data_IF_046038241011
#
_entry.id   IF_046038241011
#
_cell.length_a   1.000
_cell.length_b   1.000
_cell.length_c   1.000
_cell.angle_alpha   90.00
_cell.angle_beta   90.00
_cell.angle_gamma   90.00
#
_symmetry.space_group_name_H-M   'P 1'
#
loop_
_entity.id
_entity.type
_entity.pdbx_description
1 polymer ?
#
# COMPACT_ATOMS: atom_id res chain seq x y z
N UNK A 1 -0.34 29.64 9.00
CA UNK A 1 -0.19 28.33 7.67
C UNK A 1 -2.13 27.98 8.40
N UNK A 2 -2.69 28.18 7.01
CA UNK A 2 -4.20 26.87 7.77
C UNK A 2 -4.53 25.68 7.14
N UNK A 3 -4.70 25.12 8.23
CA UNK A 3 -4.47 23.38 7.96
C UNK A 3 -6.05 22.85 7.16
N UNK A 4 -5.85 23.24 5.98
CA UNK A 4 -6.55 23.29 5.36
C UNK A 4 -7.56 21.62 4.96
N UNK A 5 -6.28 20.61 5.01
CA UNK A 5 -6.16 19.16 4.71
C UNK A 5 -6.77 18.60 6.34
N UNK A 6 -7.09 19.20 7.31
CA UNK A 6 -7.76 18.36 8.41
C UNK A 6 -9.36 18.61 7.89
N UNK A 7 -10.03 19.59 7.32
CA UNK A 7 -10.73 19.50 6.89
C UNK A 7 -11.44 18.58 5.99
N UNK A 8 -10.50 18.03 5.05
CA UNK A 8 -10.96 16.58 4.42
C UNK A 8 -10.92 15.24 5.35
N UNK A 9 -10.32 15.41 6.29
CA UNK A 9 -10.30 14.09 7.46
C UNK A 9 -11.91 13.25 7.44
N UNK A 10 -12.25 12.33 7.37
CA UNK A 10 -13.29 11.69 7.49
C UNK A 10 -13.21 10.59 8.95
N UNK A 11 -11.98 10.77 9.29
CA UNK A 11 -11.32 10.21 10.47
C UNK A 11 -9.91 10.53 10.74
N UNK A 12 -9.81 10.37 12.21
CA UNK A 12 -8.27 11.01 12.68
C UNK A 12 -7.44 10.23 12.43
N UNK A 13 -5.84 10.13 11.83
CA UNK A 13 -4.83 9.25 11.86
C UNK A 13 -5.02 8.40 12.76
N UNK A 14 -4.74 7.01 12.26
CA UNK A 14 -4.82 6.29 13.60
C UNK A 14 -2.95 5.53 13.17
N UNK A 15 -2.84 4.90 13.89
CA UNK A 15 -1.18 4.25 14.14
C UNK A 15 -1.67 3.04 14.51
N UNK A 16 -1.47 1.71 13.70
CA UNK A 16 -1.90 1.04 13.56
C UNK A 16 -1.03 0.01 14.27
N UNK A 17 0.50 0.12 14.11
CA UNK A 17 1.44 -0.07 14.57
C UNK A 17 2.65 0.80 14.64
N UNK A 18 4.15 0.79 14.28
CA UNK A 18 5.50 1.25 13.48
C UNK A 18 5.46 1.36 12.84
N UNK A 19 5.34 0.18 11.68
CA UNK A 19 5.70 0.52 10.54
C UNK A 19 3.92 0.35 9.34
N UNK A 20 2.46 0.70 10.53
CA UNK A 20 1.20 0.79 9.66
C UNK A 20 0.30 1.88 10.11
N UNK A 21 -0.17 2.61 8.93
CA UNK A 21 -1.00 3.84 10.21
C UNK A 21 -1.74 3.65 8.65
N UNK A 22 -3.15 4.01 8.77
CA UNK A 22 -4.00 4.71 8.54
C UNK A 22 -4.65 6.10 8.60
N UNK A 23 -5.12 6.63 6.99
CA UNK A 23 -5.45 7.95 7.27
C UNK A 23 -7.23 8.00 6.27
N UNK A 24 -8.52 7.91 6.50
CA UNK A 24 -9.66 8.19 5.75
C UNK A 24 -10.11 9.80 5.97
N UNK A 25 -9.62 9.86 4.37
CA UNK A 25 -10.08 11.30 3.37
C UNK A 25 -11.45 11.50 2.62
N UNK A 26 -12.32 12.35 2.91
CA UNK A 26 -13.18 12.77 1.98
C UNK A 26 -12.98 13.13 0.46
N UNK A 27 -13.43 12.51 -0.40
CA UNK A 27 -12.86 12.87 -1.69
C UNK A 27 -14.63 13.89 -2.12
N UNK A 28 -14.15 14.13 -3.47
CA UNK A 28 -15.33 15.00 -4.03
C UNK A 28 -16.04 13.99 -4.10
N UNK A 29 -17.65 14.29 -4.69
CA UNK A 29 -18.96 13.39 -4.99
C UNK A 29 -19.12 12.54 -3.97
N UNK A 30 -18.80 13.16 -3.21
CA UNK A 30 -19.66 12.54 -1.81
C UNK A 30 -18.68 10.53 -1.60
N UNK A 31 -17.65 10.55 -2.64
CA UNK A 31 -16.62 9.63 -2.13
C UNK A 31 -15.82 9.66 -0.77
N UNK A 32 -15.13 8.34 -0.29
CA UNK A 32 -14.13 8.43 0.56
C UNK A 32 -13.09 7.31 -0.16
N UNK A 33 -11.28 8.13 0.48
CA UNK A 33 -10.34 7.35 0.08
C UNK A 33 -9.81 6.77 1.50
N UNK A 34 -9.24 5.59 1.83
CA UNK A 34 -8.36 5.17 2.66
C UNK A 34 -7.00 5.09 2.46
N UNK A 35 -5.82 5.90 2.57
CA UNK A 35 -4.75 5.91 2.54
C UNK A 35 -4.00 5.13 3.80
N UNK A 36 -3.45 4.21 3.31
CA UNK A 36 -2.81 3.40 4.15
C UNK A 36 -1.75 3.63 3.70
N UNK A 37 -0.32 3.71 4.85
CA UNK A 37 1.03 4.80 4.98
C UNK A 37 1.45 3.35 5.77
N UNK A 38 2.87 2.83 4.82
CA UNK A 38 3.52 1.53 5.40
C UNK A 38 5.15 1.90 5.26
N UNK A 39 5.81 1.24 5.79
CA UNK A 39 7.01 0.86 6.27
C UNK A 39 7.75 -0.62 6.26
N UNK A 40 7.80 -1.35 5.36
CA UNK A 40 8.21 -2.70 5.10
C UNK A 40 8.98 -2.75 5.75
N UNK A 41 9.78 -4.14 6.45
CA UNK A 41 10.87 -4.89 6.67
C UNK A 41 11.47 -4.83 5.40
N UNK A 42 13.21 -4.45 5.82
CA UNK A 42 14.18 -5.01 4.83
C UNK A 42 14.35 -6.04 4.27
N UNK A 43 15.32 -6.29 3.26
CA UNK A 43 15.45 -7.94 2.51
C UNK A 43 15.87 -8.61 3.40
N UNK A 44 17.16 -8.07 4.38
CA UNK A 44 17.77 -8.61 5.14
C UNK A 44 16.67 -9.22 6.69
N UNK A 45 15.74 -8.90 6.91
CA UNK A 45 15.05 -8.82 7.67
C UNK A 45 14.30 -10.75 7.67
N UNK A 46 14.45 -10.97 9.27
CA UNK A 46 13.54 -12.61 8.79
C UNK A 46 12.12 -12.80 8.34
N UNK A 47 12.28 -13.87 7.91
CA UNK A 47 11.03 -14.24 7.27
C UNK A 47 9.82 -14.39 8.08
N UNK A 48 9.26 -14.54 9.58
CA UNK A 48 8.60 -14.45 10.34
C UNK A 48 8.05 -12.65 10.39
N UNK A 49 9.45 -11.63 10.17
CA UNK A 49 8.97 -10.48 10.96
C UNK A 49 8.23 -10.02 9.45
N UNK A 50 8.23 -10.51 8.08
CA UNK A 50 7.98 -9.95 6.73
C UNK A 50 6.63 -10.74 6.51
N UNK A 51 6.23 -11.74 7.12
CA UNK A 51 4.67 -12.75 7.25
C UNK A 51 3.88 -11.96 8.07
N UNK A 52 4.59 -11.53 8.97
CA UNK A 52 3.92 -10.57 10.02
C UNK A 52 3.29 -9.62 9.51
N UNK A 53 4.10 -8.63 8.93
CA UNK A 53 3.71 -7.57 8.14
C UNK A 53 2.98 -7.51 7.10
N UNK A 54 3.38 -8.34 6.23
CA UNK A 54 2.49 -8.52 5.41
C UNK A 54 0.92 -9.37 5.31
N UNK A 55 0.76 -10.01 6.73
CA UNK A 55 -0.59 -10.35 6.74
C UNK A 55 -1.25 -9.13 7.61
N UNK A 56 -0.47 -8.38 8.56
CA UNK A 56 -1.25 -7.46 9.16
C UNK A 56 -1.62 -6.21 8.25
N UNK A 57 -1.06 -6.21 6.58
CA UNK A 57 -1.26 -5.54 5.81
C UNK A 57 -2.08 -6.05 4.87
N UNK A 58 -2.25 -7.19 5.00
CA UNK A 58 -3.88 -7.62 4.02
C UNK A 58 -4.85 -7.96 5.21
N UNK A 59 -4.92 -7.69 6.11
CA UNK A 59 -6.18 -7.69 7.26
C UNK A 59 -6.50 -6.05 7.05
N UNK A 60 -5.82 -4.88 7.21
CA UNK A 60 -5.82 -3.51 6.98
C UNK A 60 -6.53 -3.72 5.49
N UNK A 61 -5.81 -4.12 4.62
CA UNK A 61 -7.07 -3.59 3.07
C UNK A 61 -8.32 -4.68 3.13
N UNK A 62 -8.54 -5.90 3.81
CA UNK A 62 -9.91 -6.15 4.36
C UNK A 62 -10.78 -5.88 5.27
N UNK A 63 -10.10 -5.03 5.86
CA UNK A 63 -11.11 -4.39 6.72
C UNK A 63 -11.72 -2.77 5.73
N UNK A 64 -10.81 -2.49 4.89
CA UNK A 64 -11.24 -1.32 4.56
C UNK A 64 -12.49 -1.57 4.08
N UNK A 65 -13.06 -0.22 4.26
CA UNK A 65 -14.70 -0.29 3.46
C UNK A 65 -14.62 -0.46 1.93
N UNK A 66 -15.18 -1.63 1.17
CA UNK A 66 -15.41 -1.94 -0.57
C UNK A 66 -15.73 -0.37 -1.24
N UNK A 67 -16.16 0.41 -0.58
CA UNK A 67 -16.71 1.57 -1.27
C UNK A 67 -15.13 2.82 -1.45
N UNK A 68 -14.68 2.53 -0.04
CA UNK A 68 -13.64 3.43 -0.38
C UNK A 68 -12.58 3.39 -1.15
N UNK A 69 -11.75 4.48 -2.05
CA UNK A 69 -10.58 4.44 -2.88
C UNK A 69 -9.55 4.13 -1.57
N UNK A 70 -8.38 2.95 -2.03
CA UNK A 70 -7.51 2.26 -1.64
C UNK A 70 -6.53 3.16 -1.82
N UNK A 71 -5.58 3.98 -1.13
CA UNK A 71 -4.28 4.02 -1.46
C UNK A 71 -3.07 3.46 -0.26
N UNK A 72 -2.57 2.83 -1.11
CA UNK A 72 -1.26 2.40 -0.50
C UNK A 72 0.17 2.92 -0.69
N UNK A 73 0.16 3.47 0.16
CA UNK A 73 1.75 4.61 0.34
C UNK A 73 3.07 4.11 0.83
N UNK A 74 4.04 4.54 0.33
CA UNK A 74 5.19 3.99 2.18
C UNK A 74 6.06 3.36 1.20
N UNK A 75 7.17 3.24 1.94
CA UNK A 75 8.24 2.50 1.78
C UNK A 75 7.99 0.78 1.85
N UNK A 76 8.17 0.21 0.79
CA UNK A 76 8.18 -1.62 0.59
C UNK A 76 9.41 -2.07 0.67
N UNK A 77 10.56 -1.24 0.38
CA UNK A 77 11.74 -2.06 0.33
C UNK A 77 11.69 -3.04 -0.90
N UNK A 78 10.85 -2.46 -1.78
CA UNK A 78 10.52 -3.28 -2.54
C UNK A 78 11.04 -3.49 -4.08
N UNK A 79 11.47 -3.44 -4.83
CA UNK A 79 11.79 -3.81 -6.67
C UNK A 79 10.89 -4.97 -7.09
N UNK A 80 10.04 -4.15 -7.62
CA UNK A 80 8.49 -5.05 -8.49
C UNK A 80 9.26 -5.19 -9.79
N UNK A 81 9.89 -4.57 -10.31
CA UNK A 81 10.47 -4.80 -11.98
C UNK A 81 9.66 -4.70 -12.72
N UNK A 82 10.21 -5.33 -13.66
CA UNK A 82 9.20 -4.87 -14.90
C UNK A 82 8.09 -5.79 -15.97
N UNK A 83 7.87 -6.86 -15.26
CA UNK A 83 7.59 -8.59 -16.06
C UNK A 83 6.18 -8.11 -16.05
N UNK A 84 4.98 -7.30 -16.69
CA UNK A 84 4.09 -6.83 -17.13
C UNK A 84 3.29 -8.37 -17.26
N UNK A 85 4.46 -9.28 -17.96
CA UNK A 85 3.03 -10.34 -18.63
C UNK A 85 2.77 -11.43 -17.08
N UNK A 86 3.99 -11.12 -16.18
CA UNK A 86 3.62 -12.16 -14.94
C UNK A 86 2.63 -11.62 -13.59
N UNK A 87 2.15 -10.37 -14.18
CA UNK A 87 1.68 -9.30 -12.97
C UNK A 87 0.70 -8.72 -13.75
N UNK A 88 -0.36 -9.45 -14.61
CA UNK A 88 -1.17 -8.21 -15.32
C UNK A 88 -2.32 -7.44 -14.69
N UNK A 89 -2.09 -6.12 -14.97
CA UNK A 89 -3.06 -4.97 -14.14
C UNK A 89 -2.31 -4.49 -12.44
N UNK A 90 -1.34 -4.96 -12.32
CA UNK A 90 -0.82 -4.66 -11.06
C UNK A 90 0.61 -4.31 -11.17
N UNK A 91 1.17 -4.47 -11.86
CA UNK A 91 2.75 -3.40 -12.51
C UNK A 91 2.66 -2.64 -13.33
N UNK A 92 2.84 -1.02 -12.92
CA UNK A 92 2.59 -0.16 -13.73
C UNK A 92 3.81 0.45 -15.03
N UNK A 93 3.20 0.39 -16.14
CA UNK A 93 4.41 0.75 -16.96
C UNK A 93 5.73 0.95 -16.93
N UNK A 94 6.24 1.58 -16.04
CA UNK A 94 7.28 2.52 -15.39
C UNK A 94 8.15 1.25 -14.66
N UNK A 95 8.05 0.04 -14.98
CA UNK A 95 8.82 -1.15 -13.99
C UNK A 95 10.13 -1.61 -14.85
N UNK A 96 11.55 -1.13 -13.98
CA UNK A 96 12.52 -1.63 -14.82
C UNK A 96 13.08 -2.77 -13.61
N UNK A 97 14.19 -3.51 -14.42
CA UNK A 97 14.83 -4.48 -13.91
C UNK A 97 13.98 -5.72 -13.08
N UNK A 98 15.27 -6.79 -12.56
CA UNK A 98 13.96 -7.66 -12.02
C UNK A 98 13.16 -7.65 -10.97
N UNK A 99 11.95 -8.23 -10.13
CA UNK A 99 11.61 -8.40 -8.67
C UNK A 99 12.51 -8.70 -7.78
N UNK A 100 12.50 -7.98 -6.55
CA UNK A 100 13.07 -8.93 -5.29
C UNK A 100 12.19 -9.56 -4.62
N UNK A 101 12.64 -10.11 -3.83
CA UNK A 101 11.46 -11.02 -2.19
C UNK A 101 10.71 -10.27 -2.11
N UNK A 102 10.90 -8.76 -1.55
CA UNK A 102 10.09 -8.19 -0.86
C UNK A 102 8.70 -7.36 -2.08
N UNK A 103 9.36 -7.27 -3.33
CA UNK A 103 8.40 -6.79 -4.57
C UNK A 103 7.87 -8.05 -5.28
N UNK A 104 7.90 -8.96 -4.78
CA UNK A 104 7.15 -10.42 -5.32
C UNK A 104 5.71 -10.40 -4.19
N UNK A 105 6.22 -10.34 -3.18
CA UNK A 105 5.30 -10.17 -1.67
C UNK A 105 4.28 -8.73 -2.15
N UNK A 106 4.55 -7.75 -2.38
CA UNK A 106 4.29 -6.59 -2.57
C UNK A 106 3.59 -6.99 -3.66
N UNK A 107 3.87 -7.24 -4.46
CA UNK A 107 2.75 -7.39 -6.10
C UNK A 107 1.77 -8.50 -5.88
N UNK A 108 2.13 -9.63 -4.61
CA UNK A 108 0.92 -10.56 -4.68
C UNK A 108 -0.30 -10.42 -3.91
N UNK A 109 -0.01 -9.44 -2.60
CA UNK A 109 -1.03 -8.31 -2.15
C UNK A 109 -1.86 -8.13 -2.72
N UNK A 110 -0.52 -6.50 -3.70
CA UNK A 110 -1.57 -6.06 -4.63
C UNK A 110 -2.50 -6.67 -5.40
N UNK A 111 -1.89 -7.64 -6.54
CA UNK A 111 -2.95 -8.21 -6.87
C UNK A 111 -3.84 -8.73 -6.50
N UNK A 112 -3.92 -9.81 -5.03
CA UNK A 112 -4.95 -10.10 -4.63
C UNK A 112 -6.21 -9.41 -3.68
N UNK A 113 -5.82 -7.61 -4.01
CA UNK A 113 -6.70 -6.95 -3.52
C UNK A 113 -7.18 -5.84 -4.85
N UNK A 114 -6.61 -6.29 -6.05
CA UNK A 114 -6.38 -5.44 -7.02
C UNK A 114 -6.08 -4.19 -7.11
N UNK A 115 -5.57 -4.22 -6.75
CA UNK A 115 -4.30 -2.64 -6.14
C UNK A 115 -3.18 -2.94 -7.71
N UNK A 116 -2.90 -1.40 -8.53
CA UNK A 116 -1.62 -1.12 -9.13
C UNK A 116 -0.19 -0.64 -8.37
N UNK A 117 0.57 -1.01 -8.53
CA UNK A 117 1.44 -0.93 -8.27
C UNK A 117 2.05 0.37 -9.13
N UNK A 118 2.35 1.65 -8.70
CA UNK A 118 3.34 2.30 -9.24
C UNK A 118 4.39 2.96 -8.72
N UNK A 119 5.61 2.22 -9.12
CA UNK A 119 6.86 2.79 -8.57
C UNK A 119 7.23 4.43 -8.99
N UNK A 120 7.22 5.57 -8.56
CA UNK A 120 8.15 6.71 -8.19
C UNK A 120 9.75 6.04 -8.01
N UNK A 121 10.44 5.59 -8.66
CA UNK A 121 12.14 6.35 -8.44
C UNK A 121 12.80 7.70 -9.13
#
# INVERSE_FOLDING_TARGET
MKNDLVKLLSEVPTGINERLSTLRIKLTKNQQATIISAYAPTLDADEDIKEIFYCQLDAILSETPKEDKIILLGDFNARVGGDFDLWPGTIGKEGVGNSNQNGILLLTICAAHNLITKTLF
#
